data_IF_766270343884
#
_entry.id   IF_766270343884
#
_cell.length_a   1.000
_cell.length_b   1.000
_cell.length_c   1.000
_cell.angle_alpha   90.00
_cell.angle_beta   90.00
_cell.angle_gamma   90.00
#
_symmetry.space_group_name_H-M   'P 1'
#
loop_
_entity.id
_entity.type
_entity.pdbx_description
1 polymer ?
#
# COMPACT_ATOMS: atom_id res chain seq x y z
N UNK A 1 -29.41 -37.18 56.15
CA UNK A 1 -29.66 -36.18 55.57
C UNK A 1 -29.64 -34.40 55.59
N UNK A 2 -28.50 -34.28 55.04
CA UNK A 2 -27.96 -33.31 55.11
C UNK A 2 -28.24 -32.64 53.66
N UNK A 3 -28.82 -31.19 53.26
CA UNK A 3 -28.82 -30.38 52.28
C UNK A 3 -27.75 -29.75 52.03
N UNK A 4 -27.37 -30.24 50.73
CA UNK A 4 -26.17 -29.39 49.71
C UNK A 4 -26.94 -28.13 49.10
N UNK A 5 -25.82 -26.74 49.49
CA UNK A 5 -25.88 -25.51 49.04
C UNK A 5 -26.20 -25.60 47.64
N UNK A 6 -27.17 -24.47 47.21
CA UNK A 6 -27.76 -24.57 45.88
C UNK A 6 -26.39 -23.51 45.60
N UNK A 7 -26.05 -24.31 43.99
CA UNK A 7 -25.47 -23.26 43.32
C UNK A 7 -25.64 -22.40 42.11
N UNK A 8 -25.91 -20.92 42.12
CA UNK A 8 -26.52 -19.89 41.94
C UNK A 8 -25.69 -19.84 40.71
N UNK A 9 -26.84 -19.69 39.51
CA UNK A 9 -25.90 -19.47 38.34
C UNK A 9 -25.84 -18.15 38.11
N UNK A 10 -24.79 -17.73 38.11
CA UNK A 10 -23.94 -16.61 37.84
C UNK A 10 -24.21 -16.44 36.59
N UNK A 11 -25.64 -15.64 35.89
CA UNK A 11 -25.17 -15.48 34.57
C UNK A 11 -24.27 -14.78 33.99
N UNK A 12 -22.82 -14.90 33.75
CA UNK A 12 -22.06 -13.99 33.12
C UNK A 12 -22.24 -13.26 31.83
N UNK A 13 -23.00 -12.11 31.78
CA UNK A 13 -23.53 -10.87 30.79
C UNK A 13 -22.15 -10.47 30.50
N UNK A 14 -21.83 -11.14 29.24
CA UNK A 14 -20.88 -10.58 28.26
C UNK A 14 -21.31 -9.37 27.89
N UNK A 15 -20.65 -8.46 28.40
CA UNK A 15 -20.53 -6.78 28.28
C UNK A 15 -20.13 -6.99 26.31
N UNK A 16 -21.08 -7.23 25.22
CA UNK A 16 -20.81 -7.12 24.45
C UNK A 16 -21.42 -5.22 24.02
N UNK A 17 -20.26 -4.49 23.61
CA UNK A 17 -20.73 -3.27 23.53
C UNK A 17 -21.69 -2.88 22.87
N UNK A 18 -22.43 -1.75 22.85
CA UNK A 18 -23.49 -1.38 22.41
C UNK A 18 -24.47 -1.98 21.26
N UNK A 19 -25.32 -2.46 21.09
CA UNK A 19 -25.79 -3.12 19.87
C UNK A 19 -26.39 -2.03 18.92
N UNK A 20 -25.60 -2.22 17.96
CA UNK A 20 -25.95 -1.38 16.96
C UNK A 20 -27.46 -1.53 16.22
N UNK A 21 -28.04 -0.52 16.35
CA UNK A 21 -29.23 -0.52 15.50
C UNK A 21 -28.93 -0.55 14.21
N UNK A 22 -28.17 -0.60 13.77
CA UNK A 22 -27.64 -0.18 12.15
C UNK A 22 -27.98 -0.88 11.21
N UNK A 23 -27.99 -0.74 9.72
CA UNK A 23 -28.58 -1.83 8.77
C UNK A 23 -27.94 -3.01 8.42
N UNK A 24 -28.20 -3.95 8.66
CA UNK A 24 -26.95 -4.76 8.48
C UNK A 24 -26.95 -5.36 7.32
N UNK A 25 -25.65 -5.87 6.49
CA UNK A 25 -25.43 -5.99 5.08
C UNK A 25 -24.63 -7.44 5.32
N UNK A 26 -25.64 -8.67 5.00
CA UNK A 26 -24.70 -10.12 4.79
C UNK A 26 -24.12 -10.07 3.23
N UNK A 27 -23.24 -10.32 3.43
CA UNK A 27 -22.14 -10.65 1.98
C UNK A 27 -22.62 -11.77 1.38
N UNK A 28 -22.79 -12.74 2.47
CA UNK A 28 -23.23 -14.17 1.74
C UNK A 28 -24.49 -14.28 0.86
N UNK A 29 -25.04 -13.31 1.33
CA UNK A 29 -26.69 -13.01 0.67
C UNK A 29 -26.48 -11.95 -0.42
N UNK A 30 -25.28 -11.31 -0.82
CA UNK A 30 -25.29 -11.01 -1.80
C UNK A 30 -25.66 -9.22 -1.02
N UNK A 31 -25.55 -8.76 -0.15
CA UNK A 31 -25.89 -7.63 0.35
C UNK A 31 -24.91 -6.81 -0.04
N UNK A 32 -24.13 -6.41 -1.17
CA UNK A 32 -23.10 -5.43 -1.02
C UNK A 32 -22.92 -4.30 -1.73
N UNK A 33 -23.96 -3.27 -1.47
CA UNK A 33 -23.64 -2.24 -1.31
C UNK A 33 -24.23 -1.52 -0.76
N UNK A 34 -23.58 -0.79 0.36
CA UNK A 34 -23.80 -0.37 1.37
C UNK A 34 -23.65 1.25 1.56
N UNK A 35 -24.98 1.51 1.85
CA UNK A 35 -25.58 3.20 1.97
C UNK A 35 -24.19 3.70 3.20
N UNK A 36 -23.41 4.15 3.23
CA UNK A 36 -22.78 4.73 4.10
C UNK A 36 -23.18 5.56 5.11
N UNK A 37 -23.15 5.55 6.56
CA UNK A 37 -24.11 6.29 7.51
C UNK A 37 -22.78 7.83 7.50
N UNK A 38 -23.53 9.06 7.37
CA UNK A 38 -22.51 9.64 7.18
C UNK A 38 -23.38 11.00 8.70
N UNK A 39 -22.28 11.28 9.79
CA UNK A 39 -22.35 11.82 10.78
C UNK A 39 -21.60 13.39 10.88
N UNK A 40 -22.27 14.60 11.17
CA UNK A 40 -21.09 15.61 11.40
C UNK A 40 -19.75 15.69 12.45
N UNK A 41 -20.32 14.99 13.17
CA UNK A 41 -18.56 14.35 14.06
C UNK A 41 -19.16 13.34 15.05
N UNK A 42 -17.96 12.39 14.39
CA UNK A 42 -18.10 10.96 14.93
C UNK A 42 -17.90 11.07 16.27
N UNK A 43 -17.22 12.02 16.81
CA UNK A 43 -16.36 12.09 17.98
C UNK A 43 -16.14 10.35 18.96
N UNK A 44 -15.25 9.73 18.01
CA UNK A 44 -15.14 8.20 18.26
C UNK A 44 -13.74 8.31 18.15
N UNK A 45 -12.94 7.94 19.33
CA UNK A 45 -11.71 8.07 20.15
C UNK A 45 -11.23 6.40 19.61
N UNK A 46 -10.33 6.35 19.03
CA UNK A 46 -9.39 5.46 18.98
C UNK A 46 -8.67 4.27 20.32
N UNK A 47 -10.23 3.44 20.57
CA UNK A 47 -8.96 3.00 22.12
C UNK A 47 -9.14 1.49 22.09
N UNK A 48 -9.87 0.91 20.80
CA UNK A 48 -10.17 -0.56 20.82
C UNK A 48 -11.68 -0.86 21.59
N UNK A 49 -12.69 -0.11 21.86
CA UNK A 49 -13.99 -0.40 22.72
C UNK A 49 -15.02 -0.06 21.76
N UNK A 50 -15.04 0.58 21.44
CA UNK A 50 -16.22 0.81 20.21
C UNK A 50 -17.27 1.09 20.87
N UNK A 51 -17.37 1.85 22.13
CA UNK A 51 -18.58 2.11 23.41
C UNK A 51 -19.21 3.38 22.91
N UNK A 52 -18.40 4.40 21.83
CA UNK A 52 -19.56 5.68 21.64
C UNK A 52 -21.13 5.27 21.04
N UNK A 53 -21.35 6.53 20.92
CA UNK A 53 -23.18 6.44 20.64
C UNK A 53 -23.10 6.41 18.42
N UNK A 54 -21.75 6.76 18.32
CA UNK A 54 -21.99 7.17 16.71
C UNK A 54 -22.29 5.82 16.17
N UNK A 55 -21.45 5.08 16.88
CA UNK A 55 -21.41 2.91 16.40
C UNK A 55 -22.79 2.70 16.52
N UNK A 56 -23.38 3.13 16.81
CA UNK A 56 -24.99 2.94 16.80
C UNK A 56 -25.58 2.41 15.95
N UNK A 57 -25.40 4.22 14.59
CA UNK A 57 -25.99 4.60 13.33
C UNK A 57 -25.13 3.89 12.80
N UNK A 58 -24.07 3.07 12.83
CA UNK A 58 -23.18 2.41 11.42
C UNK A 58 -23.56 1.42 11.09
N UNK A 59 -23.47 1.33 9.88
CA UNK A 59 -24.01 0.15 8.85
C UNK A 59 -22.98 -1.02 9.11
N UNK A 60 -23.78 -2.55 9.55
CA UNK A 60 -23.01 -3.46 9.61
C UNK A 60 -22.94 -4.70 8.76
N UNK A 61 -21.30 -5.03 8.19
CA UNK A 61 -21.10 -5.98 7.59
C UNK A 61 -21.09 -7.17 8.45
N UNK A 62 -21.93 -8.70 7.48
CA UNK A 62 -21.91 -9.29 8.42
C UNK A 62 -21.73 -10.80 7.14
N UNK A 63 -22.11 -12.00 7.67
CA UNK A 63 -21.99 -12.89 7.32
C UNK A 63 -21.27 -13.53 6.34
N UNK A 64 -18.98 -13.26 6.69
CA UNK A 64 -18.32 -13.32 6.13
C UNK A 64 -18.65 -15.06 5.56
N UNK A 65 -17.82 -15.05 4.08
CA UNK A 65 -17.57 -16.16 3.25
C UNK A 65 -16.44 -16.71 3.38
N UNK A 66 -15.87 -17.78 3.82
CA UNK A 66 -14.34 -18.39 3.60
C UNK A 66 -13.74 -18.55 2.45
N UNK A 67 -12.83 -18.26 2.29
CA UNK A 67 -12.19 -18.29 0.69
C UNK A 67 -11.05 -19.07 0.64
N UNK A 68 -9.94 -19.13 1.73
CA UNK A 68 -9.09 -20.27 2.05
C UNK A 68 -8.97 -21.40 3.02
N UNK A 69 -9.06 -22.42 3.44
CA UNK A 69 -8.20 -23.00 2.13
C UNK A 69 -9.77 -23.48 1.55
N UNK A 70 -11.10 -23.21 1.72
CA UNK A 70 -12.24 -23.69 0.43
C UNK A 70 -12.37 -22.64 0.72
N UNK A 71 -12.91 -22.70 -0.71
CA UNK A 71 -13.67 -21.29 -1.29
C UNK A 71 -15.44 -21.50 -0.48
N UNK A 72 -16.52 -20.76 -0.49
CA UNK A 72 -17.91 -20.30 -0.36
C UNK A 72 -18.08 -20.70 0.56
N UNK A 73 -17.81 -21.45 1.91
CA UNK A 73 -18.29 -21.98 3.07
C UNK A 73 -18.47 -21.13 4.45
N UNK A 74 -19.50 -21.07 4.70
CA UNK A 74 -19.74 -19.76 6.45
C UNK A 74 -18.01 -19.64 6.59
N UNK A 75 -17.88 -18.88 7.03
CA UNK A 75 -16.76 -18.20 8.45
C UNK A 75 -16.51 -19.00 9.03
N UNK A 76 -15.55 -19.66 9.30
CA UNK A 76 -15.34 -20.72 10.54
C UNK A 76 -15.97 -19.93 12.10
N UNK A 77 -15.17 -19.06 11.88
CA UNK A 77 -15.51 -17.60 12.72
C UNK A 77 -16.01 -16.43 12.69
N UNK A 78 -17.17 -15.94 13.44
CA UNK A 78 -18.21 -14.63 12.83
C UNK A 78 -17.05 -13.71 12.97
N UNK A 79 -17.59 -12.53 12.49
CA UNK A 79 -16.93 -11.23 12.13
C UNK A 79 -18.20 -9.73 11.59
N UNK A 80 -18.31 -8.78 12.72
CA UNK A 80 -18.74 -8.39 12.30
C UNK A 80 -18.11 -6.48 11.97
N UNK A 81 -18.34 -5.62 11.43
CA UNK A 81 -17.83 -4.67 10.48
C UNK A 81 -18.11 -3.60 10.67
N UNK A 82 -18.45 -2.80 11.75
CA UNK A 82 -19.36 -1.33 11.43
C UNK A 82 -18.66 -0.38 11.01
N UNK A 83 -19.59 0.08 10.12
CA UNK A 83 -18.74 1.40 9.31
C UNK A 83 -19.52 2.72 9.37
N UNK A 84 -18.72 4.01 9.45
CA UNK A 84 -19.44 5.37 9.08
C UNK A 84 -18.61 6.06 8.93
N UNK A 85 -18.75 7.28 8.39
CA UNK A 85 -17.75 8.59 8.02
C UNK A 85 -18.50 9.65 8.57
N UNK A 86 -17.42 10.46 8.65
CA UNK A 86 -18.00 11.65 9.46
C UNK A 86 -17.29 12.77 8.14
N UNK A 87 -16.69 14.13 8.38
CA UNK A 87 -16.46 14.90 7.55
C UNK A 87 -15.13 14.79 7.21
N UNK A 88 -14.29 14.58 8.29
CA UNK A 88 -13.06 13.99 7.96
C UNK A 88 -11.92 13.18 7.66
N UNK A 89 -12.88 11.55 8.25
CA UNK A 89 -12.33 10.19 8.05
C UNK A 89 -13.74 9.02 7.80
N UNK A 90 -13.20 7.82 7.78
CA UNK A 90 -13.97 7.19 7.31
C UNK A 90 -13.59 6.09 8.82
N UNK A 91 -14.71 5.45 9.24
CA UNK A 91 -14.51 4.70 10.39
C UNK A 91 -14.77 3.43 10.29
N UNK A 92 -13.89 2.52 11.27
CA UNK A 92 -14.26 1.07 11.28
C UNK A 92 -14.17 0.49 12.37
N UNK A 93 -15.46 -0.39 12.96
CA UNK A 93 -15.01 -1.02 14.36
C UNK A 93 -15.34 -2.52 13.79
N UNK A 94 -14.36 -3.17 14.40
CA UNK A 94 -14.51 -4.93 13.92
C UNK A 94 -14.78 -5.71 15.12
N UNK A 95 -15.39 -6.03 14.91
CA UNK A 95 -15.94 -7.30 15.64
C UNK A 95 -15.72 -8.96 15.73
N UNK A 96 -14.28 -9.42 15.81
CA UNK A 96 -13.43 -10.77 15.81
C UNK A 96 -14.13 -12.07 16.27
N UNK A 97 -15.42 -11.95 16.49
CA UNK A 97 -15.55 -13.58 17.51
C UNK A 97 -14.84 -14.59 17.12
N UNK A 98 -14.25 -15.25 18.35
CA UNK A 98 -13.80 -16.68 18.21
C UNK A 98 -13.88 -17.29 19.20
N UNK A 99 -14.35 -19.00 19.21
CA UNK A 99 -14.77 -19.71 20.26
C UNK A 99 -13.94 -20.08 21.25
N UNK A 100 -12.37 -19.56 20.71
CA UNK A 100 -10.86 -20.13 21.24
C UNK A 100 -10.44 -19.01 21.83
N UNK A 101 -10.64 -17.50 22.34
CA UNK A 101 -10.09 -16.72 22.00
C UNK A 101 -8.38 -16.81 22.95
N UNK A 102 -8.28 -18.21 23.47
CA UNK A 102 -6.95 -18.40 24.08
C UNK A 102 -6.01 -18.49 22.89
N UNK A 103 -6.76 -19.47 21.50
CA UNK A 103 -5.94 -19.37 20.81
C UNK A 103 -5.63 -18.53 19.22
N UNK A 104 -6.02 -17.35 19.51
CA UNK A 104 -5.48 -15.95 19.17
C UNK A 104 -3.93 -15.42 18.91
N UNK A 105 -3.47 -15.68 17.61
CA UNK A 105 -2.14 -15.55 18.01
C UNK A 105 -1.97 -14.42 17.24
N UNK A 106 -0.98 -13.17 18.38
CA UNK A 106 -0.73 -11.75 17.62
C UNK A 106 1.06 -11.70 18.39
N UNK A 107 1.25 -11.31 17.70
CA UNK A 107 3.18 -10.49 18.14
C UNK A 107 2.74 -9.30 17.65
N UNK A 108 3.27 -8.36 19.12
CA UNK A 108 3.84 -7.14 19.23
C UNK A 108 5.03 -7.07 18.63
N UNK A 109 5.09 -5.53 17.93
CA UNK A 109 6.25 -5.45 17.01
C UNK A 109 5.87 -4.27 16.36
N UNK A 110 6.95 -3.64 15.87
CA UNK A 110 6.88 -2.76 15.13
C UNK A 110 5.76 -2.45 13.67
N UNK A 111 5.38 -1.44 13.31
CA UNK A 111 4.50 -1.03 11.90
C UNK A 111 5.03 -2.17 10.89
N UNK A 112 3.90 -2.45 10.09
CA UNK A 112 4.51 -3.34 8.96
C UNK A 112 5.38 -4.82 9.69
N UNK A 113 5.63 -5.26 10.95
CA UNK A 113 6.24 -5.98 11.22
C UNK A 113 5.37 -7.59 11.52
N UNK A 114 4.04 -7.56 11.49
CA UNK A 114 3.26 -8.85 11.98
C UNK A 114 3.22 -9.00 10.18
N UNK A 115 3.10 -10.99 10.50
CA UNK A 115 3.32 -11.80 9.35
C UNK A 115 2.02 -13.19 9.15
N UNK A 116 2.01 -13.38 8.22
CA UNK A 116 0.96 -14.60 8.35
C UNK A 116 1.08 -15.61 9.65
N UNK A 117 2.09 -15.37 10.44
CA UNK A 117 1.51 -16.15 11.29
C UNK A 117 1.04 -15.43 12.48
N UNK A 118 0.41 -14.70 12.51
CA UNK A 118 -0.58 -13.25 13.35
C UNK A 118 -1.98 -13.95 13.05
N UNK A 119 -2.78 -13.66 13.99
CA UNK A 119 -4.48 -13.25 13.52
C UNK A 119 -4.28 -11.99 13.04
N UNK A 120 -5.44 -11.57 11.80
CA UNK A 120 -5.43 -10.26 11.63
C UNK A 120 -7.14 -10.09 10.94
N UNK A 121 -7.11 -8.77 11.10
CA UNK A 121 -8.17 -8.27 10.01
C UNK A 121 -7.45 -7.21 8.98
N UNK A 122 -8.53 -7.22 7.74
CA UNK A 122 -7.63 -6.01 6.65
C UNK A 122 -8.66 -5.84 6.00
N UNK A 123 -8.56 -4.49 5.97
CA UNK A 123 -10.15 -3.50 5.33
C UNK A 123 -9.21 -3.16 3.86
N UNK A 124 -9.82 -2.97 2.59
CA UNK A 124 -9.29 -2.82 1.35
C UNK A 124 -10.03 -1.57 0.68
N UNK A 125 -9.90 -0.57 0.57
CA UNK A 125 -10.57 0.33 -0.33
C UNK A 125 -9.88 1.35 -1.36
N UNK A 126 -10.97 0.77 -2.03
CA UNK A 126 -10.72 0.98 -3.53
C UNK A 126 -11.16 2.64 -3.83
N UNK A 127 -10.70 3.74 -3.40
CA UNK A 127 -11.38 4.70 -3.60
C UNK A 127 -11.94 5.74 -4.83
N UNK A 128 -11.31 4.73 -6.10
CA UNK A 128 -11.93 5.18 -7.40
C UNK A 128 -12.43 4.68 -8.10
N UNK A 129 -13.02 3.50 -7.12
CA UNK A 129 -14.07 2.47 -7.55
C UNK A 129 -13.29 2.02 -8.85
N UNK A 130 -12.34 1.81 -9.27
CA UNK A 130 -12.29 1.79 -10.84
C UNK A 130 -11.64 0.16 -10.97
N UNK A 131 -10.75 -0.60 -9.50
CA UNK A 131 -10.88 -1.90 -9.49
C UNK A 131 -9.62 -2.47 -9.98
N UNK A 132 -8.67 -1.59 -9.82
CA UNK A 132 -7.38 -1.42 -10.29
C UNK A 132 -6.08 -1.29 -8.83
N UNK A 133 -6.67 -0.61 -7.94
CA UNK A 133 -5.84 0.16 -7.11
C UNK A 133 -6.77 0.04 -5.61
N UNK A 134 -6.45 -0.30 -4.65
CA UNK A 134 -6.92 -0.14 -3.43
C UNK A 134 -6.28 0.16 -2.40
N UNK A 135 -6.31 0.42 -1.64
CA UNK A 135 -5.48 1.20 -0.06
C UNK A 135 -5.69 -0.37 0.68
N UNK A 136 -4.72 -0.12 1.62
CA UNK A 136 -4.79 -1.09 2.54
C UNK A 136 -4.56 -1.09 3.84
N UNK A 137 -5.51 -1.47 4.59
CA UNK A 137 -5.22 -1.19 6.25
C UNK A 137 -5.88 -2.96 6.76
N UNK A 138 -4.52 -2.92 7.67
CA UNK A 138 -4.56 -4.67 8.59
C UNK A 138 -4.16 -4.22 9.65
N UNK A 139 -5.00 -4.73 10.82
CA UNK A 139 -4.53 -4.87 12.43
C UNK A 139 -4.35 -5.97 12.80
N UNK A 140 -3.35 -6.44 13.22
CA UNK A 140 -3.07 -7.82 14.19
C UNK A 140 -4.12 -7.24 15.89
N UNK A 141 -4.56 -8.93 16.39
CA UNK A 141 -5.43 -8.08 17.86
C UNK A 141 -4.09 -7.38 18.78
N UNK A 142 -2.97 -7.39 18.24
CA UNK A 142 -1.98 -6.25 19.72
C UNK A 142 -2.04 -4.83 18.71
N UNK A 143 -2.80 -4.42 18.30
CA UNK A 143 -2.58 -3.03 17.92
C UNK A 143 -2.03 -3.50 16.77
N UNK A 144 -1.04 -4.06 16.32
CA UNK A 144 -0.13 -3.61 15.29
C UNK A 144 -0.42 -3.43 13.93
N UNK A 145 -0.35 -1.72 13.09
CA UNK A 145 -0.88 -1.48 12.05
C UNK A 145 0.26 -2.28 11.19
N UNK A 146 -0.38 -2.88 9.69
CA UNK A 146 0.35 -2.74 8.58
C UNK A 146 -0.68 -2.33 7.24
N UNK A 147 0.29 -1.54 6.83
CA UNK A 147 -1.10 -0.66 5.41
C UNK A 147 -0.11 -0.45 4.43
N UNK A 148 -0.40 -0.38 2.92
CA UNK A 148 0.13 -1.02 1.81
C UNK A 148 -0.77 -0.19 0.52
N UNK A 149 -0.58 -0.29 -0.49
CA UNK A 149 -1.23 -0.54 -1.91
C UNK A 149 -1.66 -1.80 -2.65
N UNK A 150 -2.38 -2.27 -2.66
CA UNK A 150 -2.67 -2.90 -3.48
C UNK A 150 -3.04 -2.82 -4.72
N UNK A 151 -2.21 -3.61 -6.02
CA UNK A 151 -2.51 -2.98 -7.42
C UNK A 151 -2.34 -4.10 -8.46
N UNK A 152 -3.83 -4.21 -8.96
CA UNK A 152 -4.09 -5.66 -9.62
C UNK A 152 -2.97 -5.69 -11.04
N UNK A 153 -2.78 -4.44 -11.44
CA UNK A 153 -1.78 -4.79 -12.45
C UNK A 153 0.07 -5.13 -11.99
N UNK A 154 0.32 -4.86 -11.09
CA UNK A 154 1.58 -4.72 -10.83
C UNK A 154 2.48 -5.61 -10.16
N UNK A 155 4.00 -5.62 -10.52
CA UNK A 155 4.80 -6.56 -10.39
C UNK A 155 5.12 -7.12 -9.07
N UNK A 156 4.99 -5.31 -8.22
CA UNK A 156 5.42 -5.57 -6.66
C UNK A 156 4.87 -7.00 -5.82
N UNK A 157 5.59 -7.29 -5.33
CA UNK A 157 5.35 -8.68 -4.23
C UNK A 157 5.52 -9.94 -4.87
N UNK A 158 5.53 -10.79 -5.97
CA UNK A 158 5.37 -11.96 -6.60
C UNK A 158 6.83 -12.34 -5.73
N UNK A 159 7.51 -12.61 -4.52
CA UNK A 159 8.34 -13.29 -3.68
C UNK A 159 7.88 -14.52 -3.43
N UNK A 160 6.83 -15.31 -4.42
CA UNK A 160 6.39 -16.94 -4.16
C UNK A 160 5.45 -16.50 -3.39
N UNK A 161 4.86 -16.41 -3.04
CA UNK A 161 3.44 -15.98 -2.13
C UNK A 161 1.90 -15.81 -2.97
N UNK A 162 1.19 -16.70 -2.48
CA UNK A 162 -0.01 -16.88 -3.39
C UNK A 162 -1.24 -15.64 -2.46
N UNK A 163 -0.41 -14.69 -2.14
CA UNK A 163 -1.37 -13.03 -1.49
C UNK A 163 -1.55 -12.36 -2.97
N UNK A 164 -2.36 -11.47 -2.24
CA UNK A 164 -2.27 -9.82 -3.18
C UNK A 164 -0.94 -9.51 -3.79
N UNK A 165 -0.82 -8.88 -4.94
CA UNK A 165 0.61 -7.84 -5.35
C UNK A 165 -0.08 -6.49 -4.51
N UNK A 166 0.25 -6.48 -3.07
CA UNK A 166 0.66 -5.22 -1.88
C UNK A 166 1.81 -4.73 -1.91
N UNK A 167 2.09 -3.43 -2.38
CA UNK A 167 2.95 -2.46 -1.76
C UNK A 167 3.38 -2.19 -0.38
N UNK A 168 3.74 -2.70 0.28
CA UNK A 168 3.92 -2.57 1.42
C UNK A 168 5.54 -1.57 2.00
N UNK A 169 5.72 -0.43 0.59
CA UNK A 169 6.59 0.62 0.87
C UNK A 169 5.59 1.63 1.56
N UNK A 170 4.76 1.89 1.02
CA UNK A 170 3.91 3.54 1.52
C UNK A 170 3.34 3.59 2.73
N UNK A 171 3.69 4.17 3.64
CA UNK A 171 3.05 4.80 4.81
C UNK A 171 2.01 5.73 5.39
N UNK A 172 0.91 5.13 5.49
CA UNK A 172 -0.60 6.42 5.33
C UNK A 172 -0.35 6.87 6.91
N UNK A 173 -0.84 7.98 7.25
CA UNK A 173 -1.29 8.58 8.15
C UNK A 173 -2.82 7.84 8.83
N UNK A 174 -2.77 7.29 9.39
CA UNK A 174 -4.28 6.50 10.09
C UNK A 174 -4.13 5.87 11.62
N UNK A 175 -4.90 5.96 12.39
CA UNK A 175 -4.83 5.59 13.52
C UNK A 175 -5.78 4.01 13.40
N UNK A 176 -5.40 2.91 14.66
CA UNK A 176 -6.33 1.72 15.00
C UNK A 176 -5.22 1.38 16.36
N UNK A 177 -6.55 0.81 17.19
CA UNK A 177 -6.44 -0.05 18.28
C UNK A 177 -7.43 -1.10 18.68
N UNK A 178 -6.91 -2.52 19.17
CA UNK A 178 -7.08 -3.61 19.92
C UNK A 178 -6.89 -4.14 20.86
N UNK A 179 -8.58 -5.09 20.99
CA UNK A 179 -8.83 -5.28 22.48
C UNK A 179 -8.81 -6.28 22.16
N UNK A 180 -7.87 -7.65 23.16
CA UNK A 180 -8.60 -9.22 22.96
C UNK A 180 -9.68 -9.07 24.20
N UNK A 181 -10.74 -9.64 23.92
CA UNK A 181 -11.54 -10.09 25.04
C UNK A 181 -11.84 -11.66 25.40
N UNK A 182 -12.55 -12.03 26.15
CA UNK A 182 -13.35 -13.46 26.09
C UNK A 182 -14.13 -13.71 25.16
N UNK A 183 -14.59 -12.87 24.20
CA UNK A 183 -15.57 -13.35 22.99
C UNK A 183 -14.68 -13.20 21.67
N UNK A 184 -13.28 -13.19 21.75
CA UNK A 184 -12.58 -13.01 20.37
C UNK A 184 -11.66 -11.39 20.76
N UNK A 185 -12.06 -10.42 19.83
CA UNK A 185 -10.81 -9.13 19.54
C UNK A 185 -11.77 -8.02 18.89
N UNK A 186 -11.39 -7.15 19.36
CA UNK A 186 -12.10 -5.80 19.21
C UNK A 186 -11.06 -4.97 18.57
N UNK A 187 -11.08 -4.56 16.66
CA UNK A 187 -10.45 -3.72 16.19
C UNK A 187 -11.38 -2.49 16.09
N UNK A 188 -10.59 -1.15 16.24
CA UNK A 188 -10.68 0.00 15.94
C UNK A 188 -9.98 1.08 14.50
N UNK A 189 -10.53 1.14 13.84
CA UNK A 189 -9.36 2.16 12.58
C UNK A 189 -10.40 2.97 12.71
N UNK A 190 -9.18 4.05 12.29
CA UNK A 190 -9.84 5.59 11.47
C UNK A 190 -8.75 6.02 10.20
N UNK A 191 -8.99 5.75 9.40
CA UNK A 191 -8.72 6.73 7.97
C UNK A 191 -8.86 7.98 7.38
N UNK A 192 -8.12 9.13 8.00
CA UNK A 192 -8.92 10.50 7.50
C UNK A 192 -8.43 10.95 6.34
N UNK A 193 -9.31 11.45 5.42
CA UNK A 193 -10.05 11.41 3.81
C UNK A 193 -8.32 12.30 3.28
N UNK A 194 -7.30 12.88 4.22
CA UNK A 194 -6.07 13.28 3.84
C UNK A 194 -5.46 12.70 3.49
N UNK A 195 -5.07 11.29 4.07
CA UNK A 195 -4.66 10.13 4.06
C UNK A 195 -4.85 9.17 2.62
N UNK A 196 -6.06 9.85 2.24
CA UNK A 196 -6.59 9.00 0.93
C UNK A 196 -6.53 10.01 -0.64
N UNK A 197 -6.61 9.21 -1.61
CA UNK A 197 -6.67 10.00 -2.89
C UNK A 197 -8.20 9.59 -3.40
N UNK A 198 -8.67 10.16 -3.91
CA UNK A 198 -9.87 9.85 -4.31
C UNK A 198 -10.60 10.90 -5.42
N UNK A 199 -11.65 10.88 -6.08
CA UNK A 199 -11.87 11.38 -7.51
C UNK A 199 -12.79 13.11 -6.49
N UNK A 200 -12.70 13.83 -7.03
CA UNK A 200 -13.61 15.54 -6.80
C UNK A 200 -14.74 15.39 -7.42
N UNK A 201 -15.65 14.97 -6.99
CA UNK A 201 -16.82 15.02 -7.13
C UNK A 201 -17.68 14.33 -5.71
N UNK A 202 -19.26 15.42 -6.27
CA UNK A 202 -19.69 15.25 -5.08
C UNK A 202 -20.78 14.32 -4.67
N UNK A 203 -20.77 13.28 -5.20
CA UNK A 203 -20.92 11.53 -4.66
C UNK A 203 -20.51 10.44 -5.06
N UNK A 204 -19.61 9.98 -4.08
CA UNK A 204 -18.82 8.82 -4.48
C UNK A 204 -19.35 7.36 -3.77
N UNK A 205 -18.82 6.43 -4.81
CA UNK A 205 -19.15 5.22 -4.40
C UNK A 205 -17.38 4.55 -4.31
N UNK A 206 -17.07 4.35 -3.32
CA UNK A 206 -16.30 3.00 -3.15
C UNK A 206 -16.18 1.73 -2.68
N UNK A 207 -15.22 0.92 -3.56
CA UNK A 207 -14.98 -0.06 -3.61
C UNK A 207 -14.63 -0.44 -2.18
N UNK A 208 -15.00 -1.91 -1.46
CA UNK A 208 -14.82 -1.99 -0.23
C UNK A 208 -14.71 -3.64 0.16
N UNK A 209 -13.52 -4.32 0.50
CA UNK A 209 -13.56 -5.38 0.97
C UNK A 209 -13.10 -5.47 2.38
N UNK A 210 -13.65 -6.16 3.26
CA UNK A 210 -12.99 -6.80 4.51
C UNK A 210 -12.89 -8.25 4.73
N UNK A 211 -11.24 -8.35 4.98
CA UNK A 211 -10.85 -10.15 5.33
C UNK A 211 -10.42 -10.07 6.19
N UNK A 212 -10.69 -11.14 7.09
CA UNK A 212 -10.39 -11.79 8.34
C UNK A 212 -9.45 -13.05 8.00
N UNK A 213 -8.53 -13.24 8.93
CA UNK A 213 -7.32 -14.35 8.79
C UNK A 213 -7.62 -15.06 10.52
N UNK A 214 -7.65 -16.51 10.28
CA UNK A 214 -7.89 -17.38 12.07
C UNK A 214 -6.45 -18.29 11.60
N UNK A 215 -5.32 -17.60 12.42
CA UNK A 215 -4.03 -18.40 12.46
C UNK A 215 -4.17 -19.82 12.61
N UNK A 216 -4.50 -20.17 13.60
CA UNK A 216 -4.24 -21.27 14.07
C UNK A 216 -5.01 -22.30 13.06
N UNK A 217 -5.78 -22.26 12.16
CA UNK A 217 -6.04 -23.44 11.59
C UNK A 217 -6.11 -22.68 10.02
N UNK A 218 -5.48 -21.67 9.83
CA UNK A 218 -5.35 -21.35 8.62
C UNK A 218 -6.36 -20.67 7.55
N UNK A 219 -7.41 -19.99 8.35
CA UNK A 219 -8.73 -19.96 7.19
C UNK A 219 -8.75 -18.67 7.30
N UNK A 220 -9.12 -18.01 5.65
CA UNK A 220 -9.19 -16.78 5.78
C UNK A 220 -10.68 -16.88 4.97
N UNK A 221 -11.30 -15.23 5.27
CA UNK A 221 -12.73 -15.06 5.40
C UNK A 221 -12.94 -14.13 4.57
N UNK A 222 -13.83 -13.46 3.92
CA UNK A 222 -13.71 -12.09 3.41
C UNK A 222 -15.45 -11.76 3.39
N UNK A 223 -15.76 -10.50 3.26
CA UNK A 223 -16.93 -10.34 3.71
C UNK A 223 -17.74 -10.17 2.11
N UNK A 224 -17.58 -10.11 1.14
CA UNK A 224 -18.11 -9.51 -0.25
C UNK A 224 -17.10 -11.43 -0.49
N UNK A 225 -17.70 -12.38 -0.82
CA UNK A 225 -17.09 -13.68 -1.50
C UNK A 225 -15.96 -13.57 -2.61
N UNK A 226 -15.25 -14.31 -2.24
CA UNK A 226 -14.06 -14.34 -3.71
C UNK A 226 -14.06 -15.47 -3.63
N UNK A 227 -13.30 -15.70 -5.17
CA UNK A 227 -12.94 -16.93 -6.06
C UNK A 227 -12.03 -17.07 -6.59
N UNK A 228 -10.77 -17.82 -6.61
CA UNK A 228 -9.65 -17.64 -7.37
C UNK A 228 -9.67 -18.23 -8.68
N UNK A 229 -11.36 -18.22 -9.18
CA UNK A 229 -11.29 -18.15 -10.82
C UNK A 229 -11.67 -16.85 -11.44
N UNK A 230 -11.88 -15.83 -10.29
CA UNK A 230 -11.57 -14.08 -11.18
C UNK A 230 -10.09 -13.57 -10.76
N UNK A 231 -9.07 -13.73 -11.22
CA UNK A 231 -7.52 -12.83 -10.65
C UNK A 231 -7.62 -11.94 -10.13
N UNK A 232 -8.68 -10.86 -10.76
CA UNK A 232 -8.74 -9.53 -9.96
C UNK A 232 -9.77 -9.90 -9.00
N UNK A 233 -9.63 -9.40 -8.28
CA UNK A 233 -9.74 -9.77 -6.73
C UNK A 233 -10.45 -8.58 -6.71
N UNK A 234 -10.69 -7.66 -7.15
CA UNK A 234 -11.00 -6.03 -6.18
C UNK A 234 -11.92 -5.78 -7.10
N UNK A 235 -12.81 -6.52 -8.14
CA UNK A 235 -13.56 -6.93 -8.81
C UNK A 235 -15.11 -7.41 -8.23
N UNK A 236 -14.72 -8.35 -7.23
CA UNK A 236 -15.38 -9.06 -6.33
C UNK A 236 -15.44 -8.41 -4.89
N UNK A 237 -15.24 -6.82 -5.07
CA UNK A 237 -15.49 -6.28 -3.87
C UNK A 237 -16.95 -5.57 -3.50
N UNK A 238 -17.46 -5.36 -2.49
CA UNK A 238 -18.61 -4.82 -2.31
C UNK A 238 -18.64 -3.01 -2.49
N UNK A 239 -19.48 -2.79 -2.47
CA UNK A 239 -19.41 -1.06 -2.62
C UNK A 239 -20.27 0.05 -1.00
N UNK A 240 -19.11 0.90 -0.50
CA UNK A 240 -20.12 1.92 0.18
C UNK A 240 -20.33 2.57 -0.95
N UNK A 241 -22.01 3.03 -0.53
CA UNK A 241 -22.26 4.22 -1.36
C UNK A 241 -22.66 5.28 -0.53
N UNK A 242 -23.25 6.43 -1.55
CA UNK A 242 -23.73 7.39 -0.78
C UNK A 242 -22.59 8.60 0.22
N UNK A 243 -21.46 8.37 0.18
CA UNK A 243 -20.60 9.30 0.69
C UNK A 243 -20.65 10.47 -0.18
N UNK A 244 -21.12 11.34 0.27
CA UNK A 244 -21.46 13.45 0.19
C UNK A 244 -20.34 13.92 0.57
N UNK A 245 -19.80 14.66 -0.12
CA UNK A 245 -18.89 16.23 -0.14
C UNK A 245 -18.20 16.01 1.08
N UNK A 246 -16.97 14.44 0.89
CA UNK A 246 -16.31 14.60 1.75
C UNK A 246 -15.22 15.48 1.26
N UNK A 247 -14.61 16.23 2.23
CA UNK A 247 -13.31 16.70 1.94
C UNK A 247 -11.89 16.01 2.38
N UNK A 248 -10.93 16.55 1.46
CA UNK A 248 -9.45 15.50 1.32
C UNK A 248 -8.95 16.23 2.39
N UNK A 249 -9.47 18.07 2.29
CA UNK A 249 -8.43 18.86 3.06
C UNK A 249 -7.49 18.99 2.02
N UNK A 250 -6.70 20.43 2.63
CA UNK A 250 -5.17 20.57 1.84
C UNK A 250 -4.00 19.87 2.32
N UNK A 251 -3.21 18.68 1.83
CA UNK A 251 -2.16 18.27 2.48
C UNK A 251 -0.93 19.17 1.90
N UNK A 252 -0.64 19.20 3.25
CA UNK A 252 0.82 20.33 2.85
C UNK A 252 1.83 20.19 3.77
N UNK A 253 2.95 18.84 3.40
CA UNK A 253 4.14 18.36 4.85
C UNK A 253 5.28 19.34 3.96
N UNK A 254 5.81 19.52 5.33
CA UNK A 254 7.34 20.18 5.51
C UNK A 254 8.53 19.87 5.97
N UNK A 255 9.12 18.69 5.81
CA UNK A 255 10.19 18.36 7.05
C UNK A 255 11.52 18.90 6.37
N UNK A 256 11.98 19.88 7.35
CA UNK A 256 13.55 20.38 7.24
C UNK A 256 14.02 19.30 7.84
N UNK A 257 15.49 18.80 7.36
CA UNK A 257 16.22 18.24 7.99
C UNK A 257 17.70 18.82 7.83
N UNK A 258 18.18 18.32 9.64
CA UNK A 258 19.33 18.84 9.69
C UNK A 258 20.03 18.01 10.10
N UNK A 259 21.74 17.84 9.67
CA UNK A 259 22.45 16.43 9.46
C UNK A 259 24.19 16.90 10.51
N UNK A 260 24.67 16.42 11.46
CA UNK A 260 25.89 16.91 11.58
C UNK A 260 26.65 15.66 11.51
N UNK A 261 27.98 15.49 11.06
CA UNK A 261 28.58 14.84 11.13
C UNK A 261 30.08 15.16 11.52
N UNK A 262 30.67 14.04 11.75
CA UNK A 262 32.46 13.98 12.65
C UNK A 262 33.18 12.78 12.18
N UNK A 263 33.90 12.91 11.04
CA UNK A 263 34.63 12.17 11.04
C UNK A 263 36.16 11.42 12.04
N UNK A 264 36.21 10.45 12.39
CA UNK A 264 37.72 10.70 12.47
C UNK A 264 38.67 9.57 12.39
N UNK A 265 39.80 9.10 12.05
CA UNK A 265 40.66 7.86 11.95
C UNK A 265 42.21 7.82 13.09
N UNK A 266 42.70 7.04 13.01
CA UNK A 266 43.76 6.74 13.06
C UNK A 266 45.31 7.64 12.98
N UNK A 267 46.04 8.02 13.81
CA UNK A 267 47.21 8.61 13.12
C UNK A 267 48.07 7.56 12.93
N UNK A 268 49.18 8.02 12.46
CA UNK A 268 50.64 7.76 12.38
C UNK A 268 50.60 6.68 13.56
N UNK A 269 50.27 7.08 14.84
CA UNK A 269 50.81 6.76 16.09
C UNK A 269 50.05 5.91 16.71
N UNK A 270 48.65 5.55 15.44
CA UNK A 270 48.09 4.58 16.59
C UNK A 270 46.77 5.28 17.21
N UNK A 271 46.92 6.80 17.36
CA UNK A 271 45.83 7.47 18.41
C UNK A 271 44.56 8.57 17.51
N UNK A 272 43.40 8.43 18.04
CA UNK A 272 42.38 8.58 17.47
C UNK A 272 42.39 10.32 17.26
N UNK A 273 42.42 10.82 16.06
CA UNK A 273 42.13 11.98 15.68
C UNK A 273 41.01 12.58 14.98
N UNK A 274 39.97 13.39 15.76
CA UNK A 274 39.06 13.69 14.96
C UNK A 274 39.34 14.92 14.01
N UNK A 275 38.10 14.61 12.57
CA UNK A 275 38.67 15.30 11.76
C UNK A 275 37.43 16.75 11.71
N UNK A 276 37.28 17.41 11.38
CA UNK A 276 35.76 18.64 11.36
C UNK A 276 35.17 18.21 11.30
N UNK A 277 33.80 19.09 11.80
CA UNK A 277 32.64 18.51 11.83
C UNK A 277 32.12 19.29 10.86
N UNK A 278 31.38 18.38 9.62
CA UNK A 278 30.60 19.01 8.79
C UNK A 278 29.05 19.06 9.47
N UNK A 279 28.28 19.87 8.66
CA UNK A 279 26.46 19.64 9.05
C UNK A 279 26.23 20.46 8.04
N UNK A 280 24.97 19.80 7.56
CA UNK A 280 24.32 19.84 5.96
C UNK A 280 22.64 20.25 6.63
N UNK A 281 22.13 20.56 5.53
CA UNK A 281 20.73 21.24 5.38
C UNK A 281 19.71 20.46 4.35
N UNK A 282 18.77 19.89 4.60
CA UNK A 282 17.82 19.07 4.03
C UNK A 282 16.57 19.74 4.05
N UNK A 283 15.68 19.76 3.34
CA UNK A 283 13.98 20.03 2.86
C UNK A 283 13.26 19.35 2.03
N UNK A 284 12.46 18.45 2.41
CA UNK A 284 11.52 17.45 2.13
C UNK A 284 10.19 18.13 1.74
N UNK A 285 9.26 18.28 0.72
CA UNK A 285 7.89 18.93 0.45
C UNK A 285 7.09 17.79 -0.24
N UNK A 286 5.94 17.74 0.34
CA UNK A 286 4.69 16.85 0.12
C UNK A 286 3.34 18.00 -0.14
N UNK A 287 3.05 17.58 -1.02
CA UNK A 287 2.40 18.63 -1.49
C UNK A 287 0.91 18.34 -2.62
N UNK A 288 -0.51 18.45 -1.96
CA UNK A 288 -1.61 17.99 -2.96
C UNK A 288 -1.90 19.25 -3.22
N UNK A 289 -1.13 18.66 -4.68
CA UNK A 289 -1.69 19.66 -5.95
C UNK A 289 -3.41 19.52 -6.31
N UNK A 290 -3.95 18.51 -6.54
CA UNK A 290 -5.26 18.07 -6.31
C UNK A 290 -5.74 17.01 -5.35
N UNK A 291 -6.95 16.37 -4.74
CA UNK A 291 -7.28 15.23 -4.47
C UNK A 291 -6.61 14.47 -4.83
N UNK A 292 -5.86 14.27 -6.18
CA UNK A 292 -5.59 13.16 -6.91
C UNK A 292 -3.95 13.59 -7.44
N UNK A 293 -3.91 14.47 -7.35
CA UNK A 293 -2.52 14.42 -7.87
C UNK A 293 -1.71 14.92 -7.03
N UNK A 294 -0.55 14.44 -6.81
CA UNK A 294 0.89 15.09 -5.52
C UNK A 294 1.92 15.63 -6.10
N UNK A 295 2.76 16.68 -5.32
CA UNK A 295 4.02 17.18 -5.86
C UNK A 295 4.69 17.10 -4.34
N UNK A 296 5.92 16.01 -5.00
CA UNK A 296 7.09 15.73 -3.89
C UNK A 296 8.13 16.54 -4.19
N UNK A 297 8.65 17.20 -3.35
CA UNK A 297 10.09 17.87 -3.81
C UNK A 297 10.92 18.04 -2.63
N UNK A 298 12.35 17.31 -3.08
CA UNK A 298 13.41 17.32 -2.71
C UNK A 298 14.75 18.40 -2.62
N UNK A 299 15.24 19.06 -1.54
CA UNK A 299 16.52 19.49 -1.72
C UNK A 299 17.64 18.84 -0.52
N UNK A 300 18.70 18.41 -0.81
CA UNK A 300 19.86 17.74 -0.42
C UNK A 300 19.28 16.48 0.77
N UNK A 301 18.44 15.86 0.38
CA UNK A 301 17.80 15.04 0.82
C UNK A 301 18.74 13.92 1.61
N UNK A 302 18.80 13.82 3.18
CA UNK A 302 19.79 12.77 3.55
C UNK A 302 19.19 11.49 3.95
N UNK A 303 19.89 10.55 3.42
CA UNK A 303 19.62 9.29 3.53
C UNK A 303 20.52 8.31 4.39
N UNK A 304 20.95 9.29 5.74
CA UNK A 304 21.44 8.56 6.70
C UNK A 304 20.61 7.79 7.44
N UNK A 305 19.91 7.72 7.62
CA UNK A 305 19.20 7.20 8.56
C UNK A 305 18.21 6.01 8.01
N UNK A 306 17.89 5.93 6.13
CA UNK A 306 17.98 4.45 5.68
C UNK A 306 18.71 3.27 5.91
N UNK A 307 18.43 2.24 5.94
CA UNK A 307 18.59 0.89 6.58
C UNK A 307 20.30 1.07 5.35
N UNK A 308 21.45 0.36 5.59
CA UNK A 308 22.10 -0.04 5.03
C UNK A 308 21.23 -1.07 4.11
N UNK A 309 21.90 -1.21 3.08
CA UNK A 309 21.98 -2.82 2.06
C UNK A 309 22.44 -3.69 2.31
N UNK A 310 22.16 -4.98 2.79
CA UNK A 310 22.96 -5.94 3.37
C UNK A 310 24.04 -6.35 2.30
N UNK A 311 25.32 -6.53 2.70
CA UNK A 311 26.22 -6.38 1.56
C UNK A 311 25.97 -7.94 0.86
N UNK A 312 26.23 -7.74 -0.33
CA UNK A 312 26.06 -8.37 -1.35
C UNK A 312 27.74 -9.53 -2.16
N UNK A 313 27.58 -10.11 -2.07
CA UNK A 313 29.35 -10.92 -2.52
C UNK A 313 29.11 -10.81 -3.75
N UNK A 314 29.99 -9.59 -4.37
CA UNK A 314 30.07 -9.78 -6.12
C UNK A 314 31.56 -10.21 -6.58
N UNK A 315 31.13 -12.07 -6.70
CA UNK A 315 31.85 -12.14 -7.32
C UNK A 315 31.57 -13.03 -7.97
N UNK A 316 31.89 -12.83 -9.24
CA UNK A 316 31.80 -13.10 -11.05
C UNK A 316 30.15 -13.47 -11.63
N UNK A 317 29.70 -12.22 -11.19
CA UNK A 317 28.01 -11.88 -11.16
C UNK A 317 28.08 -11.84 -13.00
N UNK A 318 27.33 -12.24 -13.19
CA UNK A 318 27.00 -11.88 -14.65
C UNK A 318 25.67 -10.99 -15.07
N UNK A 319 25.09 -10.34 -13.86
CA UNK A 319 24.18 -9.22 -14.27
C UNK A 319 24.61 -8.65 -12.87
N UNK A 320 24.26 -6.89 -13.21
CA UNK A 320 24.67 -5.91 -12.04
C UNK A 320 23.17 -6.76 -10.51
N UNK A 321 24.23 -6.35 -9.49
CA UNK A 321 23.30 -6.52 -8.50
C UNK A 321 22.44 -5.49 -8.52
N UNK A 322 20.91 -6.23 -8.05
CA UNK A 322 19.97 -5.22 -7.68
C UNK A 322 19.75 -4.92 -6.19
N UNK A 323 19.45 -4.10 -5.80
CA UNK A 323 19.19 -3.43 -4.82
C UNK A 323 17.62 -2.73 -4.84
N UNK A 324 16.47 -3.07 -3.94
CA UNK A 324 15.59 -2.62 -3.48
C UNK A 324 15.42 -0.66 -2.96
N UNK A 325 14.64 -0.30 -3.67
CA UNK A 325 14.20 1.47 -3.24
C UNK A 325 14.31 1.56 -1.97
N UNK A 326 15.09 2.10 -1.22
CA UNK A 326 14.15 2.30 0.24
C UNK A 326 14.34 3.81 0.72
N UNK A 327 14.69 4.84 -0.40
CA UNK A 327 14.73 5.91 -0.19
C UNK A 327 13.28 6.52 -0.28
N UNK A 328 12.55 7.50 1.05
CA UNK A 328 11.24 7.78 1.00
C UNK A 328 10.80 8.82 -0.57
N UNK A 329 11.97 9.56 -1.09
CA UNK A 329 11.23 10.50 -2.27
C UNK A 329 11.56 9.46 -2.94
N UNK A 330 11.84 8.33 -3.61
CA UNK A 330 11.83 7.84 -4.24
C UNK A 330 10.79 6.91 -4.33
N UNK A 331 9.97 5.92 -3.40
CA UNK A 331 8.81 5.32 -2.72
C UNK A 331 7.77 5.91 -2.92
N UNK A 332 7.64 6.69 -2.50
CA UNK A 332 6.06 7.25 -2.59
C UNK A 332 5.54 7.68 -3.62
N UNK A 333 4.71 7.13 -4.28
CA UNK A 333 3.53 7.40 -5.68
C UNK A 333 4.28 6.08 -6.44
N UNK A 334 5.47 5.68 -6.36
CA UNK A 334 5.88 4.70 -7.50
C UNK A 334 5.28 3.65 -8.42
N UNK A 335 4.33 3.15 -7.57
CA UNK A 335 3.03 3.15 -8.54
C UNK A 335 2.79 2.79 -10.23
N UNK A 336 2.79 4.38 -10.25
CA UNK A 336 3.06 4.80 -11.37
C UNK A 336 3.90 4.29 -12.38
N UNK A 337 5.12 3.93 -12.55
CA UNK A 337 5.90 3.47 -12.92
C UNK A 337 6.26 1.78 -13.05
N UNK A 338 5.27 1.52 -12.47
CA UNK A 338 5.61 -0.21 -12.58
C UNK A 338 5.19 -0.39 -14.07
N UNK A 339 6.18 -1.26 -14.40
CA UNK A 339 6.18 -1.87 -15.65
C UNK A 339 6.36 -3.36 -15.70
N UNK A 340 5.93 -4.23 -16.93
CA UNK A 340 6.28 -5.74 -16.97
C UNK A 340 7.81 -6.10 -17.00
N UNK A 341 8.62 -5.20 -17.21
CA UNK A 341 9.88 -5.37 -17.49
C UNK A 341 10.80 -3.70 -16.66
N UNK A 342 11.13 -4.30 -15.59
CA UNK A 342 12.29 -2.48 -14.63
C UNK A 342 13.10 -1.55 -16.22
N UNK A 343 12.53 -0.78 -16.04
CA UNK A 343 13.82 -0.05 -17.07
C UNK A 343 14.20 1.15 -15.95
N UNK A 344 13.53 1.54 -14.91
CA UNK A 344 13.79 2.38 -14.18
C UNK A 344 14.59 2.20 -12.83
N UNK A 345 15.42 2.08 -12.46
CA UNK A 345 16.07 1.87 -11.32
C UNK A 345 16.35 3.34 -10.39
N UNK A 346 15.80 3.62 -9.43
CA UNK A 346 16.29 5.21 -8.98
C UNK A 346 17.20 5.32 -8.38
N UNK A 347 17.87 3.67 -8.12
CA UNK A 347 19.57 3.88 -7.11
C UNK A 347 20.48 4.59 -7.71
N UNK A 348 20.41 4.61 -9.34
CA UNK A 348 21.20 4.62 -10.11
C UNK A 348 21.37 6.34 -10.12
N UNK A 349 20.65 6.70 -9.39
CA UNK A 349 20.68 8.96 -8.36
C UNK A 349 21.19 8.37 -7.17
N UNK A 350 22.45 8.91 -7.12
CA UNK A 350 23.41 7.95 -6.04
C UNK A 350 23.45 9.46 -4.79
N UNK A 351 23.82 10.32 -5.53
CA UNK A 351 23.66 11.54 -4.76
C UNK A 351 23.09 12.44 -4.78
N UNK A 352 21.38 12.87 -4.59
CA UNK A 352 21.10 13.71 -5.44
C UNK A 352 20.85 15.49 -4.77
N UNK A 353 21.13 16.64 -5.44
CA UNK A 353 20.96 17.27 -5.13
C UNK A 353 20.27 17.90 -4.84
N UNK A 354 18.71 17.46 -5.53
CA UNK A 354 17.87 17.86 -5.68
C UNK A 354 16.49 16.74 -6.29
N UNK A 355 15.45 17.06 -6.17
CA UNK A 355 14.50 16.05 -7.05
C UNK A 355 12.93 17.06 -6.85
N UNK A 356 12.46 16.66 -8.29
CA UNK A 356 10.71 16.80 -8.13
C UNK A 356 10.20 15.66 -8.35
N UNK A 357 8.73 15.23 -8.05
CA UNK A 357 8.04 14.03 -8.36
C UNK A 357 6.79 14.49 -7.98
N UNK A 358 5.78 14.12 -9.30
CA UNK A 358 4.56 14.67 -9.57
C UNK A 358 4.00 13.27 -9.66
N UNK A 359 3.24 13.16 -8.64
CA UNK A 359 2.66 11.74 -9.50
C UNK A 359 0.70 11.50 -9.00
N UNK A 360 -0.11 10.96 -10.38
CA UNK A 360 -1.34 10.80 -9.21
C UNK A 360 -2.37 10.56 -10.69
N UNK A 361 -3.58 10.46 -10.69
CA UNK A 361 -4.68 9.91 -11.66
C UNK A 361 -5.46 11.54 -11.96
N UNK A 362 -5.89 11.49 -13.33
CA UNK A 362 -6.48 12.41 -14.19
C UNK A 362 -7.24 11.82 -15.08
N UNK A 363 -8.80 12.09 -14.92
CA UNK A 363 -9.81 10.75 -14.90
C UNK A 363 -9.07 9.82 -15.56
N UNK A 364 -8.89 9.02 -16.46
CA UNK A 364 -8.49 7.79 -16.75
C UNK A 364 -6.85 7.12 -16.82
N UNK A 365 -6.31 8.27 -16.83
CA UNK A 365 -4.64 8.89 -17.09
C UNK A 365 -4.07 8.73 -15.61
N UNK A 366 -3.29 8.24 -15.28
CA UNK A 366 -2.35 7.86 -14.43
C UNK A 366 -1.15 8.75 -15.04
N UNK A 367 -0.36 9.67 -14.42
CA UNK A 367 0.66 10.12 -14.63
C UNK A 367 1.84 10.20 -14.25
N UNK A 368 2.77 10.02 -14.03
CA UNK A 368 4.22 9.84 -13.33
C UNK A 368 5.56 10.65 -13.81
N UNK A 369 5.96 12.12 -13.28
CA UNK A 369 7.55 12.30 -13.30
C UNK A 369 8.04 12.29 -12.53
N UNK A 370 9.44 12.53 -12.47
CA UNK A 370 10.17 12.36 -11.83
C UNK A 370 11.35 13.39 -12.09
N UNK A 371 12.06 14.15 -11.88
CA UNK A 371 13.14 15.23 -12.25
C UNK A 371 14.09 14.91 -11.18
N UNK A 372 15.55 14.33 -10.93
CA UNK A 372 16.24 15.05 -10.10
C UNK A 372 17.66 15.33 -10.86
N UNK A 373 18.59 16.30 -9.93
CA UNK A 373 20.12 16.17 -10.49
C UNK A 373 20.59 15.31 -9.17
N UNK A 374 21.99 14.69 -9.77
CA UNK A 374 22.84 14.01 -9.04
C UNK A 374 23.96 14.34 -8.90
N UNK A 375 24.28 14.66 -8.55
CA UNK A 375 26.26 14.90 -7.97
C UNK A 375 26.80 14.23 -8.31
N UNK A 376 28.03 14.76 -9.27
CA UNK A 376 29.37 13.49 -9.21
C UNK A 376 29.90 12.85 -8.17
N UNK A 377 30.37 11.79 -7.61
CA UNK A 377 31.53 11.64 -6.61
C UNK A 377 32.82 12.33 -6.91
N UNK A 378 33.51 12.36 -7.83
CA UNK A 378 34.38 12.99 -8.67
C UNK A 378 34.66 14.34 -9.18
N UNK A 379 35.57 14.86 -8.18
CA UNK A 379 35.73 16.47 -7.87
C UNK A 379 36.08 16.75 -9.67
N UNK A 380 34.98 17.72 -10.34
CA UNK A 380 35.31 18.08 -11.74
C UNK A 380 34.53 17.42 -12.80
N UNK A 381 34.18 16.67 -12.76
CA UNK A 381 32.92 15.83 -13.26
C UNK A 381 31.56 16.17 -13.26
N UNK A 382 30.98 16.60 -14.65
CA UNK A 382 29.61 16.89 -14.39
C UNK A 382 28.29 16.44 -14.04
N UNK A 383 27.46 16.87 -13.19
CA UNK A 383 26.62 16.19 -13.02
C UNK A 383 25.65 15.72 -13.78
N UNK A 384 24.99 14.73 -13.01
CA UNK A 384 24.13 13.86 -14.01
C UNK A 384 22.55 14.60 -13.94
N UNK A 385 21.95 14.52 -14.92
CA UNK A 385 20.26 15.04 -14.58
C UNK A 385 19.77 13.95 -15.30
N UNK A 386 18.44 13.31 -14.57
CA UNK A 386 17.48 11.94 -15.02
C UNK A 386 16.18 12.71 -14.74
N UNK A 387 15.60 12.53 -16.36
CA UNK A 387 14.14 12.62 -15.99
C UNK A 387 13.41 11.20 -16.57
N UNK A 388 12.03 11.26 -15.73
CA UNK A 388 11.85 10.27 -15.71
C UNK A 388 9.88 10.66 -16.09
N UNK A 389 9.10 10.04 -17.43
CA UNK A 389 8.14 10.12 -17.56
C UNK A 389 7.27 9.21 -18.25
N UNK A 390 5.98 8.84 -16.51
CA UNK A 390 5.22 7.79 -17.16
C UNK A 390 3.89 8.52 -17.72
N UNK A 391 3.52 7.70 -18.27
CA UNK A 391 1.33 7.56 -18.75
C UNK A 391 1.11 6.34 -18.86
N UNK A 392 0.01 6.22 -18.13
CA UNK A 392 -1.14 4.90 -18.42
C UNK A 392 -2.57 4.95 -18.52
N UNK A 393 -2.73 4.94 -19.20
CA UNK A 393 -4.30 4.80 -19.73
C UNK A 393 -4.67 3.60 -19.47
N UNK A 394 -6.08 3.59 -18.50
CA UNK A 394 -7.13 2.46 -18.39
C UNK A 394 -7.88 2.58 -19.45
N UNK A 395 -7.98 0.92 -19.53
CA UNK A 395 -8.68 0.35 -20.92
C UNK A 395 -9.59 -0.82 -20.69
N UNK A 396 -11.10 -0.22 -20.12
CA UNK A 396 -11.57 -1.27 -20.13
C UNK A 396 -11.56 -1.40 -18.21
N UNK A 397 -12.20 -2.51 -17.80
CA UNK A 397 -12.45 -3.04 -16.32
C UNK A 397 -10.91 -2.81 -15.84
N UNK A 398 -10.07 -3.93 -16.64
CA UNK A 398 -8.55 -4.33 -15.80
C UNK A 398 -7.43 -4.40 -17.23
N UNK A 399 -7.43 -3.61 -17.90
CA UNK A 399 -6.84 -3.42 -18.98
C UNK A 399 -6.07 -1.95 -18.88
N UNK A 400 -4.49 -1.86 -19.37
CA UNK A 400 -4.20 -0.48 -19.24
C UNK A 400 -3.08 -0.37 -20.26
N UNK A 401 -2.52 1.04 -21.15
CA UNK A 401 -2.21 1.19 -21.96
C UNK A 401 -1.11 2.11 -21.20
N UNK A 402 0.87 2.20 -21.60
CA UNK A 402 1.62 3.01 -20.98
C UNK A 402 2.71 3.34 -22.30
N UNK A 403 3.21 4.34 -21.69
CA UNK A 403 4.25 4.89 -22.47
C UNK A 403 5.25 5.60 -21.17
N UNK A 404 6.40 5.30 -21.52
CA UNK A 404 7.52 5.58 -20.36
C UNK A 404 8.83 6.20 -21.22
N UNK A 405 9.01 6.89 -20.46
CA UNK A 405 10.61 8.03 -21.21
C UNK A 405 11.46 8.06 -20.16
N UNK A 406 12.38 7.39 -19.69
CA UNK A 406 13.30 7.50 -18.61
C UNK A 406 14.66 8.53 -19.52
N UNK A 407 15.25 9.40 -19.01
CA UNK A 407 16.23 10.00 -19.84
C UNK A 407 17.48 10.66 -18.52
N UNK A 408 18.69 10.21 -18.88
CA UNK A 408 19.84 10.38 -18.28
C UNK A 408 20.69 11.06 -18.88
N UNK A 409 20.87 11.98 -18.68
CA UNK A 409 21.71 13.02 -19.54
C UNK A 409 23.00 13.51 -18.78
N UNK A 410 24.23 13.38 -18.95
CA UNK A 410 25.42 14.26 -18.24
C UNK A 410 26.12 15.34 -19.14
N UNK A 411 25.93 15.51 -20.50
CA UNK A 411 26.51 16.53 -21.66
C UNK A 411 25.59 16.18 -22.87
N UNK A 412 25.82 16.89 -23.82
CA UNK A 412 24.84 16.70 -25.21
C UNK A 412 25.34 15.80 -25.84
N UNK A 413 26.76 14.79 -25.54
CA UNK A 413 27.14 14.07 -26.48
C UNK A 413 27.40 12.34 -24.92
N UNK A 414 26.78 12.49 -23.85
CA UNK A 414 26.93 11.91 -22.81
C UNK A 414 25.87 11.42 -22.54
N UNK A 415 24.89 10.54 -22.87
CA UNK A 415 23.76 10.73 -22.58
C UNK A 415 22.92 9.08 -22.34
N UNK A 416 21.79 8.73 -21.78
CA UNK A 416 21.16 7.40 -22.16
C UNK A 416 19.58 7.58 -21.93
N UNK A 417 18.92 7.45 -23.03
CA UNK A 417 17.23 7.81 -23.55
C UNK A 417 16.81 6.22 -23.60
N UNK A 418 15.98 6.25 -22.93
CA UNK A 418 15.26 5.00 -23.51
C UNK A 418 13.43 5.51 -23.69
N UNK A 419 12.63 4.77 -25.05
CA UNK A 419 11.37 4.69 -25.15
C UNK A 419 10.87 3.76 -25.40
N UNK A 420 9.93 3.35 -24.29
CA UNK A 420 9.22 1.99 -23.98
C UNK A 420 7.45 3.05 -23.90
N UNK A 421 6.69 1.13 -24.53
CA UNK A 421 5.60 1.27 -24.13
C UNK A 421 4.86 -0.17 -23.53
N UNK A 422 3.98 -0.27 -23.16
CA UNK A 422 3.24 -1.46 -22.57
C UNK A 422 2.29 -1.44 -22.44
N UNK A 423 1.97 -3.02 -22.75
CA UNK A 423 0.40 -2.97 -22.61
C UNK A 423 -0.41 -4.44 -21.70
N UNK A 424 -1.48 -3.95 -21.32
CA UNK A 424 -1.79 -5.33 -20.08
C UNK A 424 -3.41 -5.60 -20.59
N UNK A 425 -4.03 -6.65 -21.30
CA UNK A 425 -5.17 -6.73 -21.78
C UNK A 425 -5.46 -8.19 -21.14
N UNK A 426 -7.28 -7.81 -20.35
CA UNK A 426 -7.87 -9.03 -20.09
C UNK A 426 -8.76 -9.35 -20.84
N UNK A 427 -8.66 -10.48 -21.22
CA UNK A 427 -9.61 -11.13 -22.51
C UNK A 427 -10.65 -12.56 -21.37
N UNK A 428 -11.92 -12.27 -21.46
CA UNK A 428 -12.80 -13.13 -20.85
C UNK A 428 -12.81 -13.67 -19.23
N UNK A 429 -12.14 -12.80 -18.55
CA UNK A 429 -11.93 -12.23 -17.24
C UNK A 429 -10.94 -13.34 -16.80
N UNK A 430 -10.75 -13.99 -17.68
CA UNK A 430 -9.21 -15.13 -17.49
C UNK A 430 -7.93 -15.30 -17.65
N UNK A 431 -7.88 -14.79 -18.89
CA UNK A 431 -6.93 -14.53 -19.42
C UNK A 431 -6.44 -13.34 -19.69
N UNK A 432 -4.73 -13.23 -19.24
CA UNK A 432 -3.95 -11.74 -19.07
C UNK A 432 -3.03 -11.75 -20.35
N UNK A 433 -2.83 -10.91 -21.20
CA UNK A 433 -1.91 -10.78 -21.89
C UNK A 433 -1.39 -9.63 -21.93
N UNK A 434 0.24 -9.23 -21.37
CA UNK A 434 1.08 -8.16 -21.36
C UNK A 434 2.08 -8.13 -22.12
N UNK A 435 2.16 -7.20 -22.92
CA UNK A 435 2.70 -7.03 -23.98
C UNK A 435 3.75 -5.60 -23.38
N UNK A 436 4.91 -6.27 -23.77
CA UNK A 436 6.50 -4.79 -23.42
C UNK A 436 7.38 -4.58 -24.79
N UNK A 437 7.48 -3.15 -24.98
CA UNK A 437 8.72 -2.82 -26.56
C UNK A 437 9.25 -1.40 -25.95
N UNK A 438 10.81 -1.63 -26.05
CA UNK A 438 11.47 -0.36 -25.80
C UNK A 438 12.74 -0.11 -26.64
N UNK A 439 13.22 0.98 -26.83
CA UNK A 439 14.22 1.21 -27.45
C UNK A 439 15.02 2.05 -26.61
N UNK A 440 16.36 1.97 -26.74
CA UNK A 440 17.51 2.53 -25.88
C UNK A 440 18.19 3.19 -26.99
N UNK A 441 18.76 4.86 -26.50
CA UNK A 441 19.95 5.38 -27.54
C UNK A 441 20.71 5.65 -26.42
N UNK A 442 21.91 5.48 -25.93
CA UNK A 442 22.98 5.97 -25.72
C UNK A 442 24.16 6.70 -26.63
N UNK A 443 25.12 7.85 -25.94
CA UNK A 443 26.16 8.02 -26.62
C UNK A 443 26.94 8.45 -25.23
N UNK A 444 28.18 7.82 -25.16
CA UNK A 444 29.41 7.91 -24.11
C UNK A 444 30.68 8.15 -25.03
N UNK A 445 30.77 9.36 -25.07
CA UNK A 445 32.62 9.93 -25.41
C UNK A 445 33.41 8.63 -25.26
N UNK A 446 33.76 8.08 -24.15
CA UNK A 446 34.85 6.98 -23.60
C UNK A 446 34.40 5.94 -24.62
N UNK A 447 33.21 5.30 -24.74
CA UNK A 447 33.12 4.50 -25.57
C UNK A 447 33.19 4.42 -26.97
N UNK A 448 33.23 6.23 -27.71
CA UNK A 448 33.53 6.38 -29.02
C UNK A 448 32.43 5.98 -30.06
N UNK A 449 31.36 5.58 -30.38
CA UNK A 449 29.80 5.30 -30.33
C UNK A 449 28.92 5.42 -29.60
N UNK A 450 27.98 6.01 -30.49
CA UNK A 450 26.37 6.07 -29.86
C UNK A 450 26.14 4.72 -30.59
N UNK A 451 25.21 3.64 -29.10
CA UNK A 451 24.76 3.10 -29.14
C UNK A 451 23.35 2.51 -29.21
N UNK A 452 22.00 1.77 -29.62
CA UNK A 452 20.97 1.75 -29.57
C UNK A 452 20.41 0.23 -29.14
N UNK A 453 19.66 -0.24 -28.54
CA UNK A 453 19.29 -1.11 -28.04
C UNK A 453 17.38 -1.22 -28.34
N UNK A 454 16.81 -2.48 -28.25
CA UNK A 454 15.58 -2.53 -28.13
C UNK A 454 15.34 -4.48 -27.86
N UNK A 455 14.23 -3.78 -26.79
CA UNK A 455 13.33 -5.04 -26.49
C UNK A 455 12.09 -5.69 -26.72
N UNK A 456 11.69 -6.60 -26.64
CA UNK A 456 10.11 -6.79 -26.62
C UNK A 456 9.98 -7.78 -25.64
N UNK A 457 8.93 -7.28 -25.13
CA UNK A 457 8.27 -8.55 -24.13
C UNK A 457 7.05 -9.13 -23.89
N UNK A 458 6.31 -10.46 -24.16
CA UNK A 458 5.62 -10.89 -24.70
C UNK A 458 5.36 -11.76 -23.06
N UNK A 459 4.04 -11.93 -22.50
CA UNK A 459 3.35 -12.88 -21.75
C UNK A 459 1.61 -13.45 -21.69
N UNK A 460 1.65 -14.60 -21.56
CA UNK A 460 -0.20 -15.07 -21.84
C UNK A 460 0.31 -15.62 -20.52
N UNK A 461 -1.25 -15.09 -19.76
CA UNK A 461 -1.55 -15.82 -18.29
C UNK A 461 -3.18 -16.22 -18.46
N UNK A 462 -3.29 -17.55 -17.60
CA UNK A 462 -4.66 -17.80 -17.45
C UNK A 462 -4.37 -18.29 -16.01
N UNK A 463 -5.90 -17.72 -15.37
CA UNK A 463 -6.11 -17.86 -14.23
C UNK A 463 -7.43 -19.11 -14.17
N UNK A 464 -7.33 -19.78 -13.36
CA UNK A 464 -8.27 -20.98 -12.81
C UNK A 464 -8.28 -21.72 -11.91
N UNK A 465 -8.80 -22.58 -11.02
CA UNK A 465 -8.81 -23.36 -9.89
C UNK A 465 -8.38 -24.73 -10.54
N UNK A 466 -8.97 -25.19 -11.87
CA UNK A 466 -8.81 -26.58 -12.26
C UNK A 466 -7.47 -26.59 -13.58
N UNK A 467 -7.19 -25.33 -13.73
CA UNK A 467 -5.81 -25.47 -14.70
C UNK A 467 -5.30 -24.03 -14.96
N UNK A 468 -4.32 -23.69 -14.53
CA UNK A 468 -3.32 -21.86 -14.92
C UNK A 468 -2.08 -22.24 -15.41
N UNK A 469 -1.78 -21.05 -16.46
CA UNK A 469 -0.21 -21.26 -16.96
C UNK A 469 0.38 -19.92 -16.87
#
# INVERSE_FOLDING_TARGET
VKAGPAHGSVSDTVVVGPRTTGEEYSGRDGALSVPTPVVEDAGIRIDGRADEEAWSTAAVLTSFTQYEPVEGQPAAQPTEVMVLVDQSAIYFAIRAFDDVPDGIRATLGERDSFTRSDDYVRVVLDTFNDQRRAYVFSVNPMGVQHDGIWNEGGSAGRRGGFGPPVDDNPDFLWESDAQIADWGYLVEIKVPFKSLRFPEVEAQDWGIQVTRRVQRNGFESAWAPMTENIPNRLTQSGRLTGLLDLDPGMFLEINPVLTGNRFGALDENDRFVHGSADGDFGLNMTYGVTSNLTLDATYNPDFSQVEADAGQISVNERFALFFPEKRPFFLEGTEVFGMPRQLVYTRSIANPIGGAKLTGKVGSLNVGYIGAGDESFDAGDPDTYVNLFRVKKDVGQSGSLGAVYPDRTVAADHYNRVLGGDARLVLGRRYTVTLMGAGSFSEDPDLGAAESGRMLYSRIERAGRTFSF
#
